data_IF_976563848694
#
_entry.id   IF_976563848694
#
_cell.length_a   1.000
_cell.length_b   1.000
_cell.length_c   1.000
_cell.angle_alpha   90.00
_cell.angle_beta   90.00
_cell.angle_gamma   90.00
#
_symmetry.space_group_name_H-M   'P 1'
#
loop_
_entity.id
_entity.type
_entity.pdbx_description
1 polymer ?
#
# COMPACT_ATOMS: atom_id res chain seq x y z
N UNK A 1 -29.12 -19.57 -26.13
CA UNK A 1 -28.12 -18.36 -26.57
C UNK A 1 -28.47 -17.44 -25.13
N UNK A 2 -27.47 -17.04 -23.92
CA UNK A 2 -27.99 -16.23 -22.28
C UNK A 2 -26.40 -15.72 -22.85
N UNK A 3 -27.06 -14.12 -22.97
CA UNK A 3 -25.92 -12.99 -23.19
C UNK A 3 -26.10 -12.38 -21.74
N UNK A 4 -24.94 -12.67 -20.65
CA UNK A 4 -25.16 -11.74 -19.06
C UNK A 4 -23.89 -10.64 -19.18
N UNK A 5 -24.94 -9.66 -19.68
CA UNK A 5 -24.72 -8.40 -20.10
C UNK A 5 -24.07 -7.84 -18.23
N UNK A 6 -22.48 -7.73 -18.28
CA UNK A 6 -21.73 -6.40 -17.76
C UNK A 6 -22.77 -5.28 -16.96
N UNK A 7 -22.83 -4.98 -16.13
CA UNK A 7 -22.45 -4.16 -15.15
C UNK A 7 -22.06 -4.33 -14.10
N UNK A 8 -20.79 -3.30 -13.78
CA UNK A 8 -20.27 -2.46 -13.91
C UNK A 8 -21.19 -1.40 -12.51
N UNK A 9 -20.78 -1.48 -11.33
CA UNK A 9 -21.48 -0.25 -10.41
C UNK A 9 -19.95 -0.32 -9.81
N UNK A 10 -19.12 0.56 -9.81
CA UNK A 10 -18.23 1.57 -8.65
C UNK A 10 -18.26 2.73 -8.74
N UNK A 11 -19.35 3.35 -8.72
CA UNK A 11 -19.34 5.04 -8.23
C UNK A 11 -18.31 5.08 -7.08
N UNK A 12 -16.85 5.57 -7.27
CA UNK A 12 -16.47 6.23 -5.91
C UNK A 12 -16.04 7.67 -6.47
N UNK A 13 -16.77 8.74 -6.01
CA UNK A 13 -16.90 10.25 -6.90
C UNK A 13 -15.73 10.77 -6.17
N UNK A 14 -15.35 11.06 -6.87
CA UNK A 14 -14.49 12.80 -6.29
C UNK A 14 -13.66 12.67 -4.86
N UNK A 15 -12.24 12.38 -4.77
CA UNK A 15 -11.43 13.21 -4.06
C UNK A 15 -10.28 13.88 -4.64
N UNK A 16 -11.06 15.26 -4.41
CA UNK A 16 -9.56 16.42 -5.19
C UNK A 16 -8.26 15.60 -4.64
N UNK A 17 -7.19 14.92 -5.47
CA UNK A 17 -5.86 14.90 -4.79
C UNK A 17 -4.95 15.79 -4.22
N UNK A 18 -5.18 16.11 -2.85
CA UNK A 18 -4.44 17.13 -2.08
C UNK A 18 -2.89 15.91 -2.06
N UNK A 19 -2.05 16.76 -1.68
CA UNK A 19 -0.36 15.60 -0.84
C UNK A 19 -0.49 15.52 0.70
N UNK A 20 -1.49 15.02 0.79
CA UNK A 20 -1.99 14.58 2.26
C UNK A 20 -1.54 13.16 2.63
N UNK A 21 -1.18 12.65 1.28
CA UNK A 21 -0.79 11.07 1.25
C UNK A 21 0.06 10.07 2.49
N UNK A 22 0.99 11.27 3.12
CA UNK A 22 1.78 11.59 4.14
C UNK A 22 1.55 11.19 5.75
N UNK A 23 0.26 10.78 5.62
CA UNK A 23 -0.25 10.48 6.72
C UNK A 23 -1.30 9.46 6.72
N UNK A 24 -2.43 9.41 5.60
CA UNK A 24 -3.08 8.51 5.22
C UNK A 24 -2.57 7.18 4.64
N UNK A 25 -0.88 6.70 4.28
CA UNK A 25 -0.63 5.63 4.46
C UNK A 25 0.10 5.45 5.15
N UNK A 26 0.43 5.86 6.67
CA UNK A 26 0.80 5.53 7.44
C UNK A 26 -0.25 4.19 8.53
N UNK A 27 -1.61 5.60 8.42
CA UNK A 27 -2.72 5.12 9.14
C UNK A 27 -3.31 3.74 8.64
N UNK A 28 -2.88 3.63 7.17
CA UNK A 28 -3.91 2.48 6.16
C UNK A 28 -2.35 1.40 6.75
N UNK A 29 -1.26 1.37 6.50
CA UNK A 29 -0.47 0.23 7.28
C UNK A 29 -0.81 0.01 8.37
N UNK A 30 -1.13 0.99 9.32
CA UNK A 30 -1.16 0.51 10.97
C UNK A 30 -2.31 -0.48 11.30
N UNK A 31 -3.32 0.23 10.17
CA UNK A 31 -4.57 -0.55 10.89
C UNK A 31 -4.76 -2.04 9.93
N UNK A 32 -3.65 -2.31 8.38
CA UNK A 32 -3.29 -3.51 8.23
C UNK A 32 -2.81 -4.14 9.31
N UNK A 33 -2.01 -3.38 9.79
CA UNK A 33 -0.82 -4.19 10.51
C UNK A 33 -1.54 -5.04 11.83
N UNK A 34 -2.32 -3.96 12.42
CA UNK A 34 -2.97 -4.09 13.73
C UNK A 34 -4.46 -5.09 13.49
N UNK A 35 -4.99 -5.14 12.43
CA UNK A 35 -6.01 -6.09 11.89
C UNK A 35 -5.25 -7.63 11.83
N UNK A 36 -3.88 -7.74 11.71
CA UNK A 36 -3.24 -8.80 11.30
C UNK A 36 -2.17 -9.30 12.86
N UNK A 37 -2.63 -8.75 13.74
CA UNK A 37 -2.33 -8.72 15.35
C UNK A 37 -0.59 -8.65 15.19
N UNK A 38 -0.06 -7.48 14.26
CA UNK A 38 1.98 -7.09 13.88
C UNK A 38 1.90 -5.82 14.62
N UNK A 39 3.19 -5.96 14.82
CA UNK A 39 3.41 -4.17 15.59
C UNK A 39 3.79 -3.10 14.11
N UNK A 40 2.79 -2.38 14.61
CA UNK A 40 2.79 -1.38 13.52
C UNK A 40 3.89 -0.12 13.67
N UNK A 41 4.72 -0.21 14.67
CA UNK A 41 5.96 0.93 15.21
C UNK A 41 6.98 0.88 14.00
N UNK A 42 6.57 -0.04 12.62
CA UNK A 42 7.69 0.60 11.29
C UNK A 42 6.81 1.00 10.35
N UNK A 43 5.67 1.36 10.44
CA UNK A 43 4.81 1.94 9.64
C UNK A 43 5.31 3.38 9.40
N UNK A 44 5.63 4.04 10.41
CA UNK A 44 6.05 5.77 10.31
C UNK A 44 7.95 5.92 9.74
N UNK A 45 8.43 4.82 9.86
CA UNK A 45 9.33 4.12 9.08
C UNK A 45 9.02 4.19 7.51
N UNK A 46 8.14 3.44 7.48
CA UNK A 46 7.69 2.90 5.88
C UNK A 46 7.19 4.17 4.71
N UNK A 47 6.41 5.43 5.62
CA UNK A 47 6.04 6.02 5.47
C UNK A 47 7.14 7.16 4.98
N UNK A 48 8.06 7.66 5.53
CA UNK A 48 8.90 8.42 5.67
C UNK A 48 10.00 7.91 4.15
N UNK A 49 9.98 6.37 4.15
CA UNK A 49 11.41 6.14 3.02
C UNK A 49 10.18 6.25 2.14
N UNK A 50 9.11 5.50 1.84
CA UNK A 50 8.21 5.51 0.12
C UNK A 50 8.01 6.70 0.34
N UNK A 51 7.93 8.03 0.62
CA UNK A 51 7.98 9.40 -0.07
C UNK A 51 8.82 9.91 0.05
N UNK A 52 10.77 9.61 0.33
CA UNK A 52 11.86 9.92 0.46
C UNK A 52 12.33 9.68 -1.08
N UNK A 53 11.68 7.98 -1.28
CA UNK A 53 11.89 7.83 -2.74
C UNK A 53 11.41 8.11 -3.70
N UNK A 54 9.78 8.41 -4.13
CA UNK A 54 8.88 8.50 -4.37
C UNK A 54 8.42 7.42 -5.19
N UNK A 55 7.77 6.57 -4.20
CA UNK A 55 7.46 5.26 -4.32
C UNK A 55 6.12 4.76 -3.63
N UNK A 56 5.72 5.85 -3.43
CA UNK A 56 4.21 5.34 -2.83
C UNK A 56 3.14 5.00 -3.52
N UNK A 57 3.19 5.17 -5.07
CA UNK A 57 2.19 4.12 -6.46
C UNK A 57 2.64 3.07 -6.04
N UNK A 58 3.79 2.51 -6.19
CA UNK A 58 4.29 1.10 -5.87
C UNK A 58 4.13 0.61 -4.66
N UNK A 59 4.04 1.26 -3.84
CA UNK A 59 4.09 0.62 -2.31
C UNK A 59 2.84 0.12 -2.43
N UNK A 60 1.66 0.94 -2.74
CA UNK A 60 -0.08 0.85 -3.11
C UNK A 60 -0.43 -0.45 -3.85
N UNK A 61 0.48 -0.26 -4.52
CA UNK A 61 0.20 -1.82 -6.10
C UNK A 61 0.78 -2.95 -5.45
N UNK A 62 1.96 -3.26 -4.40
CA UNK A 62 2.82 -3.99 -3.98
C UNK A 62 1.55 -4.73 -2.83
N UNK A 63 0.44 -3.63 -2.14
CA UNK A 63 -0.31 -3.45 -1.11
C UNK A 63 -1.43 -4.46 -1.62
N UNK A 64 -1.51 -4.99 -2.69
CA UNK A 64 -2.31 -5.34 -3.66
C UNK A 64 -2.34 -7.27 -3.38
N UNK A 65 -1.31 -7.60 -3.25
CA UNK A 65 -0.19 -8.77 -3.04
C UNK A 65 -0.43 -9.23 -2.15
N UNK A 66 -1.34 -10.54 -1.98
CA UNK A 66 -1.53 -10.89 -0.10
C UNK A 66 -0.20 -11.66 0.30
N UNK A 67 0.11 -12.25 -0.55
CA UNK A 67 1.35 -13.23 0.02
C UNK A 67 2.49 -12.15 0.73
N UNK A 68 2.92 -12.25 1.59
CA UNK A 68 4.53 -11.70 1.92
C UNK A 68 6.30 -11.62 0.93
N UNK A 69 6.14 -12.84 0.94
CA UNK A 69 6.85 -13.18 0.19
C UNK A 69 7.11 -12.75 -1.68
N UNK A 70 6.49 -13.09 -1.84
CA UNK A 70 5.45 -12.63 -3.27
C UNK A 70 5.54 -11.35 -3.69
N UNK A 71 5.12 -10.29 -2.38
CA UNK A 71 4.77 -8.99 -2.50
C UNK A 71 6.48 -8.31 -2.71
N UNK A 72 7.68 -8.87 -1.34
CA UNK A 72 8.80 -8.43 -1.51
C UNK A 72 9.46 -9.15 -2.63
N UNK A 73 9.59 -9.83 -3.71
CA UNK A 73 10.15 -10.10 -4.71
C UNK A 73 9.55 -9.68 -5.91
N UNK A 74 7.93 -8.81 -5.98
CA UNK A 74 7.72 -8.29 -7.03
C UNK A 74 8.35 -6.48 -6.91
N UNK A 75 8.64 -6.26 -5.79
CA UNK A 75 9.20 -4.68 -4.95
C UNK A 75 10.41 -4.65 -6.33
N UNK A 76 10.65 -3.04 -6.18
CA UNK A 76 11.62 -2.74 -6.72
C UNK A 76 12.84 -2.40 -5.60
N UNK A 77 13.80 -2.29 -5.92
CA UNK A 77 15.29 -2.31 -5.52
C UNK A 77 15.33 -0.91 -4.25
N UNK A 78 14.50 0.21 -4.64
CA UNK A 78 14.28 1.19 -3.27
C UNK A 78 13.25 0.82 -2.40
N UNK A 79 11.84 -0.27 -3.08
CA UNK A 79 11.06 -0.41 -1.83
C UNK A 79 11.51 -1.57 -1.34
N UNK A 80 11.92 -2.71 -1.43
CA UNK A 80 13.24 -3.38 -0.82
C UNK A 80 13.81 -2.80 -0.06
N UNK A 81 14.32 -2.40 -0.15
CA UNK A 81 15.49 -0.89 1.27
C UNK A 81 14.48 -0.54 2.01
N UNK A 82 13.30 -0.19 1.19
CA UNK A 82 12.53 0.56 2.63
C UNK A 82 11.74 -0.42 3.30
N UNK A 83 11.33 -1.44 2.43
CA UNK A 83 10.98 -2.55 4.00
C UNK A 83 11.85 -3.11 4.37
N UNK A 84 12.75 -3.53 3.78
CA UNK A 84 14.26 -4.07 5.39
C UNK A 84 14.47 -3.12 6.11
N UNK A 85 14.61 -1.64 6.00
CA UNK A 85 14.74 -0.55 6.71
C UNK A 85 13.49 -0.40 7.66
N UNK A 86 12.50 -0.39 7.48
CA UNK A 86 11.21 -0.24 8.50
C UNK A 86 10.56 -1.54 9.05
N UNK A 87 10.60 -2.73 8.31
CA UNK A 87 9.96 -3.95 8.90
C UNK A 87 10.76 -5.12 9.78
N UNK A 88 11.84 -4.89 10.02
CA UNK A 88 12.85 -5.98 10.41
C UNK A 88 12.49 -6.02 12.25
#
# INVERSE_FOLDING_TARGET
>A
MKLKRFLAIAAVSGLAFSPSFAGELADACVAALEADGRDASGCGCLEEEVIARDIVDEMMALGEIEDPAERYEAASDDAKAAMDKCTR
#
